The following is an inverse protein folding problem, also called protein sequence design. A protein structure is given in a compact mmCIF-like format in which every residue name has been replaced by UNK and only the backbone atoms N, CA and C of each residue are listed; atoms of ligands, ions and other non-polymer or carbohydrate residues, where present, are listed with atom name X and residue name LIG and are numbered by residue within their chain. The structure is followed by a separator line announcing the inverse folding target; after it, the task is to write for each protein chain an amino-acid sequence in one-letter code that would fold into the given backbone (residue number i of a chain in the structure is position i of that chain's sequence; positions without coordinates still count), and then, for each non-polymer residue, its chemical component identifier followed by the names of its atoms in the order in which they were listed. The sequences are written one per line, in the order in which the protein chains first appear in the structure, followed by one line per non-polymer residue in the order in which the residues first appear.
data_IF_083292546552
#
_entry.id   IF_083292546552
#
_cell.length_a   1.000
_cell.length_b   1.000
_cell.length_c   1.000
_cell.angle_alpha   90.00
_cell.angle_beta   90.00
_cell.angle_gamma   90.00
#
_symmetry.space_group_name_H-M   'P 1'
#
loop_
_entity.id
_entity.type
_entity.pdbx_description
1 polymer ?
#
# COMPACT_ATOMS: atom_id res chain seq x y z
N UNK A 1 10.73 24.90 0.77
CA UNK A 1 9.90 24.70 0.70
C UNK A 1 10.05 23.86 -1.20
N UNK A 2 10.34 22.57 -0.95
CA UNK A 2 10.35 22.01 -2.58
C UNK A 2 9.42 22.23 -3.41
N UNK A 3 9.74 22.06 -4.60
CA UNK A 3 8.10 22.45 -5.69
C UNK A 3 7.56 21.21 -5.77
N UNK A 4 6.24 21.33 -5.58
CA UNK A 4 4.78 20.00 -5.32
C UNK A 4 5.26 19.32 -7.11
N UNK A 5 5.52 17.97 -6.99
CA UNK A 5 5.39 17.53 -7.92
C UNK A 5 3.97 16.98 -8.39
N UNK A 6 3.25 16.68 -9.70
CA UNK A 6 1.89 16.82 -10.02
C UNK A 6 2.12 15.62 -10.97
N UNK A 7 1.30 14.52 -10.81
CA UNK A 7 1.47 13.58 -11.55
C UNK A 7 -0.47 13.37 -12.01
N UNK A 8 -0.36 12.85 -13.55
CA UNK A 8 -1.62 13.18 -14.34
C UNK A 8 -1.07 11.61 -15.74
N UNK A 9 -2.48 11.37 -15.36
CA UNK A 9 -2.79 9.95 -16.47
C UNK A 9 -4.04 9.91 -17.02
N UNK A 10 -3.78 9.04 -18.10
CA UNK A 10 -5.32 8.78 -18.56
C UNK A 10 -5.22 7.00 -19.02
N UNK A 11 -6.05 6.73 -18.44
CA UNK A 11 -6.48 4.98 -19.30
C UNK A 11 -7.94 5.24 -20.23
N UNK A 12 -7.32 4.23 -21.11
CA UNK A 12 -8.16 4.45 -22.26
C UNK A 12 -8.91 3.12 -22.57
N UNK A 13 -10.15 2.68 -22.54
CA UNK A 13 -11.23 1.48 -22.79
C UNK A 13 -10.61 1.41 -24.62
N UNK A 14 -10.05 0.76 -25.00
CA UNK A 14 -10.00 0.53 -26.51
C UNK A 14 -10.84 -0.35 -27.46
N UNK A 15 -11.54 -1.00 -26.47
CA UNK A 15 -12.33 -1.90 -26.65
C UNK A 15 -13.92 -2.04 -27.34
N UNK A 16 -14.88 -2.25 -27.79
CA UNK A 16 -16.00 -2.50 -28.19
C UNK A 16 -17.16 -2.42 -27.37
N UNK A 17 -16.49 -2.84 -25.90
CA UNK A 17 -17.25 -3.10 -24.84
C UNK A 17 -17.50 -2.15 -23.42
N UNK A 18 -18.25 -1.95 -22.97
CA UNK A 18 -17.80 -1.42 -21.67
C UNK A 18 -17.47 -1.90 -20.57
N UNK A 19 -16.08 -1.60 -19.76
CA UNK A 19 -16.24 -2.01 -18.11
C UNK A 19 -17.31 -1.49 -17.05
N UNK A 20 -18.15 -2.49 -17.22
CA UNK A 20 -19.19 -2.45 -15.66
C UNK A 20 -18.36 -3.30 -14.46
N UNK A 21 -17.42 -3.19 -13.98
CA UNK A 21 -17.24 -4.31 -13.23
C UNK A 21 -15.82 -2.97 -12.18
N UNK A 22 -15.41 -3.37 -10.96
CA UNK A 22 -14.76 -2.57 -10.28
C UNK A 22 -12.92 -3.29 -10.90
N UNK A 23 -11.94 -2.62 -10.84
CA UNK A 23 -10.73 -2.59 -11.24
C UNK A 23 -9.80 -1.35 -10.72
N UNK A 24 -8.66 -1.72 -10.69
CA UNK A 24 -7.53 -0.85 -9.77
C UNK A 24 -6.30 -0.15 -11.28
N UNK A 25 -6.20 0.72 -10.61
CA UNK A 25 -4.96 1.86 -11.09
C UNK A 25 -4.26 1.84 -10.19
N UNK A 26 -2.78 1.66 -10.47
CA UNK A 26 -1.71 1.38 -9.46
C UNK A 26 -0.56 2.54 -9.95
N UNK A 27 -0.35 3.30 -9.49
CA UNK A 27 1.02 4.34 -9.70
C UNK A 27 2.53 3.66 -8.46
N UNK A 28 3.39 3.30 -9.33
CA UNK A 28 4.46 2.96 -8.75
C UNK A 28 6.09 4.02 -9.04
N UNK A 29 6.38 4.10 -8.37
CA UNK A 29 7.48 4.95 -8.23
C UNK A 29 8.67 4.14 -7.38
N UNK A 30 9.79 3.67 -8.46
CA UNK A 30 10.68 3.06 -8.22
C UNK A 30 10.50 1.64 -8.23
N UNK A 31 9.90 1.08 -8.58
CA UNK A 31 9.34 -0.20 -8.44
C UNK A 31 8.00 -0.77 -7.48
N UNK A 32 7.91 0.40 -6.32
CA UNK A 32 7.04 0.24 -5.42
C UNK A 32 5.89 1.19 -5.53
N UNK A 33 4.53 0.56 -5.52
CA UNK A 33 3.25 0.68 -5.06
C UNK A 33 2.94 2.08 -4.41
N UNK A 34 2.51 3.16 -4.81
CA UNK A 34 2.48 4.42 -3.96
C UNK A 34 1.01 4.58 -3.40
N UNK A 35 0.13 4.43 -4.85
CA UNK A 35 -0.88 4.99 -4.94
C UNK A 35 -2.11 3.82 -5.65
N UNK A 36 -3.00 4.02 -5.28
CA UNK A 36 -4.13 2.93 -5.66
C UNK A 36 -5.27 4.01 -6.13
N UNK A 37 -5.98 3.63 -6.85
CA UNK A 37 -7.52 4.13 -7.59
C UNK A 37 -8.21 3.13 -7.93
N UNK A 38 -9.70 3.15 -7.48
CA UNK A 38 -10.51 2.10 -7.74
C UNK A 38 -11.37 3.04 -9.08
N UNK A 39 -11.57 1.94 -10.44
CA UNK A 39 -13.00 2.45 -11.02
C UNK A 39 -14.06 1.23 -11.08
N UNK A 40 -15.43 1.92 -11.07
CA UNK A 40 -16.10 0.69 -11.67
C UNK A 40 -17.07 0.68 -12.81
N UNK A 41 -16.44 1.57 -13.39
CA UNK A 41 -16.92 1.93 -14.98
C UNK A 41 -15.63 2.45 -16.15
N UNK A 42 -15.78 2.02 -17.21
CA UNK A 42 -15.05 2.88 -18.41
C UNK A 42 -15.68 2.31 -19.48
N UNK A 43 -16.72 3.43 -20.04
CA UNK A 43 -17.26 3.32 -21.62
C UNK A 43 -16.32 2.49 -22.74
N UNK A 44 -16.74 1.75 -23.84
CA UNK A 44 -16.62 1.86 -24.61
C UNK A 44 -15.69 2.95 -25.72
N UNK A 45 -14.46 2.92 -25.63
CA UNK A 45 -13.81 3.91 -26.79
C UNK A 45 -13.71 5.25 -26.12
N UNK A 46 -13.89 5.01 -24.66
CA UNK A 46 -13.56 6.22 -23.83
C UNK A 46 -12.43 6.34 -22.91
N UNK A 47 -11.92 7.55 -22.86
CA UNK A 47 -11.19 7.27 -21.56
C UNK A 47 -11.22 8.27 -19.98
N UNK A 48 -10.73 7.54 -19.06
CA UNK A 48 -10.60 8.15 -17.08
C UNK A 48 -9.88 8.80 -17.22
N UNK A 49 -9.86 10.50 -17.00
CA UNK A 49 -8.31 11.13 -17.42
C UNK A 49 -8.16 11.58 -15.20
N UNK A 50 -7.02 11.78 -14.65
CA UNK A 50 -6.59 11.89 -13.68
C UNK A 50 -5.71 12.94 -13.88
N UNK A 51 -5.86 14.40 -13.48
CA UNK A 51 -5.11 15.45 -13.45
C UNK A 51 -4.42 16.19 -12.33
N UNK A 52 -3.22 16.48 -12.18
CA UNK A 52 -2.68 17.22 -11.26
C UNK A 52 -2.98 16.47 -9.62
N UNK A 53 -2.91 15.08 -9.67
CA UNK A 53 -2.53 14.65 -7.94
C UNK A 53 -1.29 14.99 -7.78
N UNK A 54 -1.27 15.98 -6.90
CA UNK A 54 0.07 16.11 -5.49
C UNK A 54 0.24 15.07 -4.94
N UNK A 55 0.32 13.96 -4.46
CA UNK A 55 0.03 13.24 -3.37
C UNK A 55 1.41 12.49 -3.61
N UNK A 56 2.32 12.68 -4.71
CA UNK A 56 3.53 11.69 -4.48
C UNK A 56 4.42 12.23 -3.67
N UNK A 57 4.51 13.19 -2.95
CA UNK A 57 5.45 13.85 -2.09
C UNK A 57 4.72 13.63 -0.23
N UNK A 58 4.03 13.19 -0.75
CA UNK A 58 3.31 12.57 0.71
C UNK A 58 3.33 11.13 0.65
N UNK A 59 3.55 10.25 0.21
CA UNK A 59 4.16 9.10 -0.02
C UNK A 59 5.66 8.40 -0.38
N UNK A 60 6.03 9.44 -0.97
CA UNK A 60 7.41 9.25 -1.40
C UNK A 60 8.60 10.26 -0.74
N UNK A 61 9.79 10.04 0.28
CA UNK A 61 11.04 10.74 -0.16
C UNK A 61 11.66 10.75 -1.55
N UNK A 62 10.94 12.26 -2.11
CA UNK A 62 11.51 12.38 -3.17
C UNK A 62 13.09 12.26 -3.12
N UNK A 63 14.35 11.96 -3.40
CA UNK A 63 15.68 12.14 -3.82
C UNK A 63 15.93 12.57 -5.18
N UNK A 64 17.15 13.70 -4.99
CA UNK A 64 17.75 14.13 -6.12
C UNK A 64 17.86 12.63 -7.15
N UNK A 65 17.93 12.64 -8.20
CA UNK A 65 18.41 11.48 -9.20
C UNK A 65 16.86 11.18 -10.18
N UNK A 66 17.82 9.92 -11.02
CA UNK A 66 16.60 9.74 -11.94
C UNK A 66 15.47 8.61 -11.52
N UNK A 67 13.99 8.23 -11.21
CA UNK A 67 13.10 8.07 -10.94
C UNK A 67 12.67 7.32 -11.69
N UNK A 68 11.49 6.26 -11.42
CA UNK A 68 10.33 5.70 -12.49
C UNK A 68 9.15 5.71 -11.95
N UNK A 69 8.26 5.93 -12.86
CA UNK A 69 7.13 5.89 -12.48
C UNK A 69 6.49 5.23 -13.37
N UNK A 70 5.72 4.46 -12.81
CA UNK A 70 4.99 3.07 -13.35
C UNK A 70 3.32 3.16 -13.06
N UNK A 71 2.75 3.45 -14.08
CA UNK A 71 1.24 3.16 -14.33
C UNK A 71 0.76 1.61 -14.85
N UNK A 72 0.07 1.31 -14.11
CA UNK A 72 -0.50 -0.12 -14.04
C UNK A 72 -2.20 -0.56 -13.88
N UNK A 73 -2.83 -0.58 -14.92
CA UNK A 73 -3.94 -0.58 -15.05
C UNK A 73 -4.66 -1.96 -14.79
N UNK A 74 -5.72 -2.47 -13.75
CA UNK A 74 -6.22 -3.76 -13.57
C UNK A 74 -5.15 -4.69 -13.11
N UNK A 75 -4.05 -4.30 -12.10
CA UNK A 75 -3.05 -5.00 -11.78
C UNK A 75 -3.29 -6.49 -11.28
N UNK A 76 -4.73 -6.68 -10.82
CA UNK A 76 -5.03 -8.04 -10.50
C UNK A 76 -5.91 -9.08 -11.02
N UNK A 77 -5.69 -8.28 -12.77
CA UNK A 77 -6.86 -9.02 -13.96
C UNK A 77 -8.00 -9.43 -13.48
N UNK A 78 -8.72 -8.67 -12.91
CA UNK A 78 -10.29 -9.15 -12.87
C UNK A 78 -10.84 -8.73 -13.61
N UNK A 79 -10.91 -8.08 -14.85
CA UNK A 79 -11.38 -7.53 -16.10
C UNK A 79 -10.51 -8.40 -17.81
N UNK A 80 -11.21 -9.49 -17.80
CA UNK A 80 -11.07 -10.15 -19.04
C UNK A 80 -10.84 -9.31 -20.11
N UNK A 81 -9.37 -8.64 -20.68
CA UNK A 81 -9.59 -8.04 -21.97
C UNK A 81 -8.83 -8.84 -23.07
N UNK A 82 -8.82 -8.01 -24.01
CA UNK A 82 -8.43 -8.86 -25.64
C UNK A 82 -6.60 -8.91 -25.77
N UNK A 83 -6.57 -7.74 -24.67
CA UNK A 83 -4.65 -7.45 -25.05
C UNK A 83 -4.53 -7.07 -23.50
N UNK A 84 -3.87 -8.28 -22.78
CA UNK A 84 -3.39 -7.65 -21.53
C UNK A 84 -2.49 -7.35 -21.56
N UNK A 85 -1.65 -7.34 -22.29
CA UNK A 85 -0.04 -6.80 -22.37
C UNK A 85 0.00 -5.07 -22.12
N UNK A 86 -1.09 -4.48 -22.46
CA UNK A 86 -0.90 -3.57 -23.41
C UNK A 86 -1.36 -2.07 -21.61
N UNK A 87 -1.54 -2.74 -20.13
CA UNK A 87 -1.93 -2.40 -19.21
C UNK A 87 -0.99 -1.56 -18.25
N UNK A 88 0.07 -1.23 -19.33
CA UNK A 88 1.09 -0.44 -18.16
C UNK A 88 1.93 0.43 -18.87
N UNK A 89 2.11 1.24 -18.33
CA UNK A 89 3.31 2.88 -18.68
C UNK A 89 3.86 2.74 -18.11
N UNK A 90 5.70 2.97 -18.25
CA UNK A 90 6.63 3.05 -17.35
C UNK A 90 7.30 4.39 -18.22
N UNK A 91 7.61 5.69 -17.52
CA UNK A 91 8.35 6.34 -17.72
C UNK A 91 9.51 6.92 -16.24
N UNK A 92 10.85 7.23 -17.06
CA UNK A 92 12.21 7.84 -16.56
C UNK A 92 12.01 9.31 -16.09
N UNK A 93 12.36 9.82 -14.75
CA UNK A 93 12.21 11.70 -14.70
C UNK A 93 13.09 11.64 -13.49
N UNK A 94 14.09 12.62 -13.91
CA UNK A 94 14.74 13.21 -13.13
C UNK A 94 14.88 14.66 -11.93
N UNK A 95 15.13 14.21 -11.03
CA UNK A 95 14.54 15.08 -9.88
C UNK A 95 15.74 16.03 -9.50
N UNK A 96 15.37 17.26 -9.52
CA UNK A 96 16.95 18.17 -9.23
C UNK A 96 16.85 18.16 -7.69
N UNK A 97 18.42 18.56 -7.41
CA UNK A 97 18.28 18.66 -5.97
C UNK A 97 17.93 19.79 -5.47
N UNK A 98 16.92 19.75 -4.32
CA UNK A 98 16.88 21.12 -3.92
C UNK A 98 17.58 21.80 -2.76
N UNK A 99 18.38 23.03 -3.71
CA UNK A 99 19.66 24.10 -3.63
C UNK A 99 19.41 24.64 -1.94
N UNK A 100 18.44 24.38 -1.69
CA UNK A 100 17.24 24.74 0.04
C UNK A 100 17.47 23.67 1.14
N UNK A 101 17.91 22.90 0.98
CA UNK A 101 18.06 21.91 1.77
C UNK A 101 18.73 21.92 3.27
N UNK A 102 18.53 22.35 4.31
CA UNK A 102 20.02 21.96 4.61
C UNK A 102 19.49 20.77 5.45
N UNK A 103 20.34 19.54 5.13
CA UNK A 103 20.21 18.02 5.61
C UNK A 103 20.43 18.74 7.15
N UNK A 104 19.51 18.42 7.68
CA UNK A 104 19.53 17.84 9.13
C UNK A 104 19.80 16.19 9.18
N UNK A 105 21.00 15.96 9.34
CA UNK A 105 21.15 14.19 10.06
C UNK A 105 20.56 14.32 11.46
N UNK A 106 19.58 13.16 11.26
CA UNK A 106 18.61 12.82 12.63
C UNK A 106 19.95 12.64 13.52
N UNK A 107 19.84 12.91 14.50
CA UNK A 107 20.66 12.46 15.74
C UNK A 107 20.43 11.09 16.34
N UNK A 108 21.77 10.13 15.86
CA UNK A 108 21.03 8.58 15.26
C UNK A 108 20.78 8.02 16.59
N UNK A 109 21.11 8.31 17.93
CA UNK A 109 20.79 8.02 19.09
C UNK A 109 18.89 7.72 20.04
N UNK A 110 18.59 8.92 18.76
CA UNK A 110 16.66 9.16 19.15
C UNK A 110 16.14 9.38 18.26
N UNK A 111 15.50 7.88 17.62
CA UNK A 111 14.31 8.08 16.48
C UNK A 111 13.37 6.94 16.68
N UNK A 112 12.39 6.91 16.16
CA UNK A 112 11.43 6.02 16.17
C UNK A 112 11.73 4.57 15.72
N UNK A 113 10.78 3.57 15.97
CA UNK A 113 11.53 2.66 15.40
C UNK A 113 10.08 1.62 15.55
N UNK A 114 9.51 1.88 14.24
CA UNK A 114 8.27 0.66 13.63
C UNK A 114 8.88 -0.66 13.95
N UNK A 115 7.87 -1.37 14.87
CA UNK A 115 7.70 -3.11 14.71
C UNK A 115 6.43 -3.78 15.05
N UNK A 116 6.33 -4.72 14.32
CA UNK A 116 5.26 -6.07 15.01
C UNK A 116 4.98 -5.96 16.55
N UNK A 117 3.86 -5.93 16.84
CA UNK A 117 3.67 -6.22 18.02
C UNK A 117 2.25 -6.86 18.45
N UNK A 118 2.23 -8.27 18.91
CA UNK A 118 1.24 -8.82 19.52
C UNK A 118 0.37 -8.07 20.94
N UNK A 119 -0.60 -7.45 21.09
CA UNK A 119 -1.31 -7.35 22.28
C UNK A 119 -1.75 -8.57 22.92
N UNK A 120 -1.96 -7.94 24.39
CA UNK A 120 -1.60 -9.04 25.19
C UNK A 120 -3.35 -9.99 24.98
N UNK A 121 -4.35 -9.12 24.78
CA UNK A 121 -5.31 -9.66 23.90
C UNK A 121 -6.07 -10.64 22.82
N UNK A 122 -4.45 -10.90 21.54
CA UNK A 122 -4.36 -11.19 20.52
C UNK A 122 -3.36 -12.46 20.36
N UNK A 123 -3.86 -13.49 19.75
CA UNK A 123 -3.19 -14.65 18.99
C UNK A 123 -1.41 -14.26 18.47
N UNK A 124 -1.62 -13.25 17.35
CA UNK A 124 -0.26 -12.86 17.20
C UNK A 124 -0.80 -11.52 16.53
N UNK A 125 0.45 -10.83 16.10
CA UNK A 125 -0.14 -9.36 15.55
C UNK A 125 -0.36 -9.00 13.97
N UNK A 126 -0.37 -10.43 13.21
CA UNK A 126 -1.22 -10.43 11.94
C UNK A 126 -2.09 -11.35 12.08
N UNK A 127 -3.29 -11.47 12.13
CA UNK A 127 -4.62 -11.84 12.54
C UNK A 127 -5.26 -12.11 10.79
N UNK A 128 -6.00 -13.49 10.76
CA UNK A 128 -7.06 -13.09 9.32
C UNK A 128 -8.34 -14.15 10.14
N UNK A 129 -9.67 -13.58 9.75
CA UNK A 129 -10.97 -13.75 9.79
C UNK A 129 -12.41 -13.84 9.04
N UNK A 130 -13.24 -14.68 9.43
CA UNK A 130 -14.05 -14.34 8.37
C UNK A 130 -15.23 -12.92 8.93
N UNK A 131 -14.51 -12.98 10.38
CA UNK A 131 -15.47 -12.15 11.09
C UNK A 131 -14.98 -10.90 11.12
N UNK A 132 -15.46 -9.48 11.23
CA UNK A 132 -14.97 -7.79 11.47
C UNK A 132 -14.28 -8.05 12.88
N UNK A 133 -13.31 -7.41 12.81
CA UNK A 133 -13.24 -6.58 14.88
C UNK A 133 -12.46 -8.05 15.38
N UNK A 134 -12.27 -9.10 15.06
CA UNK A 134 -11.14 -10.35 16.14
C UNK A 134 -9.80 -10.23 16.13
N UNK A 135 -9.66 -10.70 17.50
CA UNK A 135 -8.29 -10.78 18.17
C UNK A 135 -7.35 -11.67 17.76
N UNK A 136 -8.10 -13.40 17.24
CA UNK A 136 -7.45 -14.54 17.18
C UNK A 136 -8.05 -14.70 15.41
N UNK A 137 -7.31 -15.34 15.11
CA UNK A 137 -7.53 -16.51 13.59
C UNK A 137 -8.76 -17.20 13.21
N UNK A 138 -9.24 -16.73 12.32
CA UNK A 138 -10.84 -18.13 12.34
C UNK A 138 -10.85 -18.88 10.90
N UNK A 139 -11.69 -19.63 11.01
CA UNK A 139 -11.45 -20.63 9.50
C UNK A 139 -12.10 -19.68 8.25
N UNK A 140 -11.01 -19.95 7.21
CA UNK A 140 -10.85 -19.35 6.04
C UNK A 140 -11.54 -19.77 5.04
N UNK A 141 -12.15 -19.08 4.19
CA UNK A 141 -12.83 -19.87 3.02
C UNK A 141 -13.21 -18.73 1.56
N UNK A 142 -12.99 -19.34 0.22
CA UNK A 142 -12.89 -18.75 -0.32
C UNK A 142 -14.85 -17.94 -0.73
N UNK A 143 -15.87 -18.90 -0.11
CA UNK A 143 -17.03 -18.25 0.07
C UNK A 143 -17.37 -17.14 0.82
N UNK A 144 -16.51 -16.94 1.81
CA UNK A 144 -17.01 -16.02 3.18
C UNK A 144 -15.98 -15.14 2.98
N UNK A 145 -16.32 -13.62 3.68
CA UNK A 145 -15.19 -12.96 3.75
C UNK A 145 -14.06 -12.80 4.37
N UNK A 146 -13.33 -12.09 4.06
CA UNK A 146 -11.94 -12.02 4.90
C UNK A 146 -11.48 -10.91 5.40
N UNK A 147 -11.34 -10.36 6.79
CA UNK A 147 -11.07 -9.49 7.37
C UNK A 147 -9.30 -9.88 7.97
N UNK A 148 -8.62 -8.84 7.66
CA UNK A 148 -7.02 -8.92 8.19
C UNK A 148 -6.73 -7.77 9.20
N UNK A 149 -6.04 -8.22 10.51
CA UNK A 149 -5.85 -7.04 11.09
C UNK A 149 -4.30 -7.08 11.33
N UNK A 150 -3.89 -6.50 11.68
CA UNK A 150 -2.35 -6.41 12.17
C UNK A 150 -1.81 -5.20 12.55
N UNK A 151 -0.95 -5.47 13.88
CA UNK A 151 -0.36 -4.80 15.04
C UNK A 151 1.21 -3.84 15.02
N UNK A 152 1.04 -2.70 14.58
CA UNK A 152 2.62 -2.51 15.14
C UNK A 152 2.56 -1.11 16.31
N UNK A 153 3.80 -0.89 16.73
CA UNK A 153 4.11 -0.04 17.43
C UNK A 153 5.47 0.57 17.14
N UNK A 154 5.61 2.12 17.80
CA UNK A 154 6.77 2.61 18.24
C UNK A 154 7.26 2.33 19.55
N UNK A 155 8.24 1.15 19.26
CA UNK A 155 9.63 1.19 20.09
C UNK A 155 10.51 1.52 20.44
N UNK A 156 10.82 2.75 19.37
CA UNK A 156 12.17 4.10 19.57
C UNK A 156 11.79 4.79 20.38
N UNK A 157 12.43 5.76 20.65
CA UNK A 157 12.60 6.82 21.41
C UNK A 157 11.97 7.98 21.01
N UNK A 158 11.88 8.34 19.93
CA UNK A 158 10.56 9.47 19.62
C UNK A 158 9.80 9.33 18.85
N UNK A 159 8.48 9.93 19.13
CA UNK A 159 7.42 9.71 18.37
C UNK A 159 7.47 9.94 17.03
N UNK A 160 6.38 9.25 16.37
CA UNK A 160 6.04 9.68 14.85
C UNK A 160 4.97 10.70 15.22
N UNK A 161 5.33 11.71 14.26
CA UNK A 161 4.10 13.15 14.31
C UNK A 161 3.40 13.10 13.12
N UNK A 162 3.81 12.81 11.92
CA UNK A 162 3.64 12.10 10.33
C UNK A 162 2.94 11.11 10.55
N UNK A 163 1.87 10.88 9.21
CA UNK A 163 1.20 9.60 8.84
C UNK A 163 2.20 8.91 8.90
N UNK A 164 1.67 7.65 8.90
CA UNK A 164 2.84 5.94 8.18
C UNK A 164 1.41 5.62 7.63
N UNK A 165 1.87 5.20 6.82
CA UNK A 165 1.19 3.70 5.51
C UNK A 165 1.57 2.59 5.67
N UNK A 166 0.37 2.12 6.02
CA UNK A 166 0.47 0.39 6.25
C UNK A 166 -0.45 0.02 5.25
N UNK A 167 0.51 -0.88 4.54
CA UNK A 167 -0.01 -2.19 3.26
C UNK A 167 0.40 -3.32 3.23
N UNK A 168 -1.04 -4.04 2.49
CA UNK A 168 -1.36 -5.44 2.90
C UNK A 168 -1.12 -6.10 1.26
N UNK A 169 -0.83 -6.98 1.23
CA UNK A 169 -0.20 -7.76 0.11
C UNK A 169 -0.79 -9.23 0.31
N UNK A 170 -1.52 -9.96 -0.53
CA UNK A 170 -1.33 -10.99 -0.61
C UNK A 170 -0.63 -11.71 -1.55
N UNK A 171 -0.12 -12.23 -1.76
CA UNK A 171 0.81 -13.52 -2.96
C UNK A 171 2.13 -12.39 -3.58
N UNK A 172 2.83 -11.30 -2.50
CA UNK A 172 3.19 -10.64 -3.12
C UNK A 172 2.52 -9.14 -4.31
N UNK A 173 1.24 -9.32 -4.01
CA UNK A 173 0.41 -8.83 -4.82
C UNK A 173 0.07 -7.49 -3.81
N UNK A 174 -0.03 -5.87 -3.76
CA UNK A 174 -0.58 -5.11 -2.91
C UNK A 174 -1.98 -4.92 -3.41
N UNK A 175 -2.96 -5.27 -2.01
CA UNK A 175 -4.85 -5.52 -2.03
C UNK A 175 -5.14 -4.24 -1.11
N UNK A 176 -4.36 -3.76 -0.58
CA UNK A 176 -5.25 -2.54 0.31
C UNK A 176 -3.93 -1.65 1.00
N UNK A 177 -3.93 -0.42 1.43
CA UNK A 177 -3.83 0.38 2.02
C UNK A 177 -4.45 1.39 2.87
N UNK A 178 -3.89 1.33 4.19
CA UNK A 178 -4.04 2.61 5.49
C UNK A 178 -3.08 2.95 5.67
N UNK A 179 -3.78 4.68 5.62
CA UNK A 179 -2.85 5.86 6.44
C UNK A 179 -3.03 5.64 7.75
N UNK A 180 -2.20 5.52 9.04
CA UNK A 180 -2.52 5.75 10.37
C UNK A 180 -2.28 7.27 10.30
N UNK A 181 -2.32 8.11 11.58
CA UNK A 181 -1.89 9.55 11.83
C UNK A 181 -1.27 9.01 13.29
N UNK A 182 0.04 9.43 12.97
CA UNK A 182 1.03 9.81 14.47
C UNK A 182 1.24 8.46 15.41
N UNK A 183 2.24 8.46 15.71
CA UNK A 183 2.69 7.44 16.74
C UNK A 183 3.60 8.05 18.11
N UNK A 184 2.47 7.60 19.12
CA UNK A 184 3.37 7.43 20.32
C UNK A 184 4.52 7.07 20.61
N UNK A 185 5.95 7.09 21.62
CA UNK A 185 6.27 5.95 21.90
C UNK A 185 5.80 5.21 23.06
N UNK A 186 6.00 3.93 22.41
CA UNK A 186 5.36 2.83 23.52
C UNK A 186 3.81 2.96 23.67
N UNK A 187 3.42 3.49 22.24
CA UNK A 187 1.87 3.53 21.73
C UNK A 187 1.52 2.02 21.21
N UNK A 188 0.95 1.16 21.76
CA UNK A 188 0.88 -0.03 21.00
C UNK A 188 -0.39 0.11 19.98
N UNK A 189 -0.50 1.58 19.32
CA UNK A 189 -1.67 1.53 18.88
C UNK A 189 -1.95 1.76 17.30
N UNK A 190 -0.87 1.44 16.06
CA UNK A 190 -1.66 1.28 14.91
C UNK A 190 -2.35 -0.37 14.67
N UNK A 191 -3.53 -0.20 15.03
CA UNK A 191 -4.43 -1.74 15.00
C UNK A 191 -4.27 -1.39 13.39
N UNK A 192 -4.21 -1.72 12.02
CA UNK A 192 -4.35 -1.33 10.79
C UNK A 192 -5.87 -2.69 10.89
N UNK A 193 -6.75 -2.08 10.35
CA UNK A 193 -7.88 -3.08 9.62
C UNK A 193 -8.16 -2.89 8.58
N UNK A 194 -8.05 -3.89 8.03
CA UNK A 194 -8.11 -4.23 6.36
C UNK A 194 -9.64 -4.69 6.30
N UNK A 195 -10.55 -3.83 5.39
CA UNK A 195 -11.99 -4.46 4.44
C UNK A 195 -11.17 -6.12 4.23
N UNK A 196 -12.85 -6.53 4.06
CA UNK A 196 -13.22 -8.35 2.78
C UNK A 196 -12.20 -7.86 2.02
N UNK A 197 -10.98 -8.91 1.83
CA UNK A 197 -9.98 -9.59 0.80
C UNK A 197 -10.24 -9.75 -0.49
N UNK A 198 -11.58 -10.60 -0.12
CA UNK A 198 -12.28 -11.29 -1.63
C UNK A 198 -13.03 -9.87 -2.30
N UNK A 199 -13.26 -8.81 -1.98
CA UNK A 199 -13.36 -7.53 -3.06
C UNK A 199 -12.20 -6.92 -3.25
N UNK A 200 -10.83 -7.39 -3.23
CA UNK A 200 -10.28 -6.60 -3.58
C UNK A 200 -9.17 -7.82 -4.40
N UNK A 201 -8.74 -9.11 -4.24
CA UNK A 201 -8.28 -10.02 -5.18
C UNK A 201 -9.45 -11.08 -5.30
N UNK A 202 -9.02 -12.09 -6.11
CA UNK A 202 -9.88 -13.00 -6.43
C UNK A 202 -8.94 -13.93 -5.47
N UNK A 203 -9.26 -14.75 -4.15
CA UNK A 203 -8.52 -15.79 -4.01
C UNK A 203 -8.89 -17.57 -4.54
N UNK A 204 -8.12 -18.20 -4.15
CA UNK A 204 -8.37 -19.36 -4.53
C UNK A 204 -7.99 -20.48 -3.13
N UNK A 205 -9.00 -21.46 -3.19
CA UNK A 205 -8.55 -22.65 -2.53
C UNK A 205 -6.78 -22.69 -2.60
N UNK A 206 -6.49 -23.02 -0.94
CA UNK A 206 -4.74 -23.27 -0.76
C UNK A 206 -4.33 -22.41 0.03
N UNK A 207 -3.19 -22.30 0.28
CA UNK A 207 -2.30 -21.75 1.17
C UNK A 207 -1.84 -20.33 0.61
N UNK A 208 -2.18 -19.28 1.29
CA UNK A 208 -1.72 -17.77 0.84
C UNK A 208 -0.67 -16.93 1.61
N UNK A 209 -0.24 -16.38 0.96
CA UNK A 209 1.11 -15.57 2.05
C UNK A 209 -0.09 -14.26 2.48
N UNK A 210 0.48 -13.42 3.54
CA UNK A 210 -0.27 -12.56 3.77
C UNK A 210 0.95 -11.69 4.45
N UNK A 211 1.00 -10.35 4.04
CA UNK A 211 2.33 -9.63 4.17
C UNK A 211 1.72 -8.12 4.62
N UNK A 212 2.12 -7.70 5.77
CA UNK A 212 1.92 -6.80 6.29
C UNK A 212 2.88 -5.16 6.02
N UNK A 213 3.35 -4.58 5.43
CA UNK A 213 4.43 -3.60 5.90
C UNK A 213 3.73 -2.30 6.47
N UNK A 214 4.32 -1.93 7.28
CA UNK A 214 4.33 -0.23 7.74
C UNK A 214 5.86 0.41 7.24
N UNK A 215 5.37 1.85 6.96
CA UNK A 215 5.95 2.18 6.07
C UNK A 215 6.77 2.04 5.12
N UNK A 216 6.12 1.49 4.17
CA UNK A 216 7.24 0.96 3.15
C UNK A 216 7.70 1.66 1.78
N UNK A 217 7.55 3.16 2.44
CA UNK A 217 8.20 4.06 1.59
C UNK A 217 9.67 4.63 2.30
N UNK A 218 9.55 4.45 3.41
CA UNK A 218 10.66 5.20 4.11
C UNK A 218 10.40 6.62 4.68
N UNK A 219 9.15 7.04 4.44
CA UNK A 219 8.95 8.19 4.76
C UNK A 219 9.26 9.02 6.42
N UNK A 220 9.10 8.01 7.30
CA UNK A 220 9.93 7.73 9.02
C UNK A 220 11.68 7.41 8.42
N UNK A 221 12.31 8.34 8.91
CA UNK A 221 13.32 7.86 9.78
C UNK A 221 13.49 7.41 10.70
N UNK A 222 13.70 5.87 11.18
CA UNK A 222 13.75 4.56 11.64
C UNK A 222 15.68 4.33 12.23
N UNK A 223 15.11 4.04 13.48
CA UNK A 223 16.60 3.38 13.95
C UNK A 223 16.71 1.86 13.59
N UNK A 224 15.68 0.88 12.71
CA UNK A 224 16.04 -0.13 12.01
C UNK A 224 14.52 -0.29 11.50
N UNK A 225 15.10 -0.07 9.88
CA UNK A 225 14.26 -0.26 8.60
C UNK A 225 14.40 -1.32 8.09
N UNK A 226 14.29 -2.30 8.93
CA UNK A 226 14.46 -4.10 8.22
C UNK A 226 13.19 -4.41 9.10
N UNK A 227 12.88 -4.11 10.33
CA UNK A 227 11.47 -4.98 11.30
C UNK A 227 10.40 -3.89 11.35
N UNK A 228 10.18 -3.42 10.03
CA UNK A 228 8.93 -3.15 9.40
C UNK A 228 8.12 -4.41 8.87
N UNK A 229 7.93 -5.18 8.76
CA UNK A 229 7.18 -6.34 8.63
C UNK A 229 6.58 -7.43 9.02
N UNK A 230 5.31 -7.69 8.79
CA UNK A 230 4.81 -9.22 9.23
C UNK A 230 3.87 -9.78 8.13
N UNK A 231 4.81 -11.29 8.34
CA UNK A 231 4.24 -11.97 6.97
C UNK A 231 3.99 -13.47 7.62
N UNK A 232 2.79 -13.77 7.42
CA UNK A 232 2.01 -15.12 7.26
C UNK A 232 1.36 -15.94 6.31
N UNK A 233 1.69 -17.18 6.80
CA UNK A 233 0.93 -18.20 5.75
C UNK A 233 -0.48 -18.35 6.40
N UNK A 234 -1.63 -18.84 5.57
CA UNK A 234 -2.79 -18.70 5.76
C UNK A 234 -3.51 -19.97 4.44
N UNK A 235 -4.07 -20.60 5.22
CA UNK A 235 -5.04 -21.30 4.52
C UNK A 235 -6.70 -21.36 4.24
N UNK A 236 -6.95 -21.18 3.00
CA UNK A 236 -8.46 -21.04 2.22
C UNK A 236 -8.95 -22.72 1.77
N UNK A 237 -10.12 -22.59 2.59
CA UNK A 237 -10.79 -23.95 1.85
C UNK A 237 -11.77 -23.44 0.79
#
# INVERSE_FOLDING_TARGET
MGSTTYVSWAVANKGEASVDRLFFIDLHFDGVEVARWRSNHLDNLSLSVITNWDGLQDVVRLTPGDHTLKLVVDPTNLIPETDETDNEIEIVRTWLPDTNEVVSTPVPDRLPDLAPHTPDDWDAALIASPYENEVADGPLSVDMPTYVAAVFWNQGLVSISDDVWVYLYVDEVLVDMRLTSGMLVEDPAVRSRFQDLLQRVPMSPGVHTLRVVADPNDLVVESNEDNNVLEREFVWG
#
